data_IF_791855182617
#
_entry.id   IF_791855182617
#
_cell.length_a   1.000
_cell.length_b   1.000
_cell.length_c   1.000
_cell.angle_alpha   90.00
_cell.angle_beta   90.00
_cell.angle_gamma   90.00
#
_symmetry.space_group_name_H-M   'P 1'
#
loop_
_entity.id
_entity.type
_entity.pdbx_description
1 polymer ?
#
# COMPACT_ATOMS: atom_id res chain seq x y z
N UNK A 1 11.24 10.13 -3.18
CA UNK A 1 10.88 9.20 -2.44
C UNK A 1 9.40 9.73 -1.56
N UNK A 2 9.36 10.24 -1.10
CA UNK A 2 8.18 11.12 0.19
C UNK A 2 7.11 11.58 -1.07
N UNK A 3 7.60 12.33 -1.76
CA UNK A 3 6.77 12.85 -3.24
C UNK A 3 5.94 11.75 -3.71
N UNK A 4 6.18 10.61 -3.78
CA UNK A 4 6.04 9.32 -4.48
C UNK A 4 5.13 8.71 -3.65
N UNK A 5 5.26 8.58 -2.12
CA UNK A 5 4.55 8.16 -1.32
C UNK A 5 3.39 9.13 -0.96
N UNK A 6 3.03 10.13 -0.85
CA UNK A 6 2.14 11.41 -0.96
C UNK A 6 1.72 11.02 -2.16
N UNK A 7 2.06 10.83 -2.85
CA UNK A 7 0.83 10.83 -4.27
C UNK A 7 0.01 9.78 -4.34
N UNK A 8 0.55 8.52 -3.69
CA UNK A 8 -0.36 7.04 -3.64
C UNK A 8 -1.06 7.41 -2.28
N UNK A 9 -0.57 7.78 -1.35
CA UNK A 9 -1.57 8.09 -0.25
C UNK A 9 -2.78 9.18 -0.69
N UNK A 10 -2.58 10.25 -1.96
CA UNK A 10 -3.44 11.13 -2.09
C UNK A 10 -4.41 10.38 -2.86
N UNK A 11 -4.19 9.56 -3.44
CA UNK A 11 -4.62 8.66 -4.53
C UNK A 11 -5.86 8.02 -4.02
N UNK A 12 -5.25 7.14 -2.95
CA UNK A 12 -6.60 6.08 -2.50
C UNK A 12 -7.11 7.15 -1.08
N UNK A 13 -6.93 8.33 -0.96
CA UNK A 13 -7.73 8.85 0.17
C UNK A 13 -8.55 9.32 -0.64
N UNK A 14 -8.24 10.33 -1.75
CA UNK A 14 -9.22 10.53 -2.54
C UNK A 14 -10.41 10.37 -3.15
N UNK A 15 -10.05 8.83 -4.13
CA UNK A 15 -10.82 7.81 -4.37
C UNK A 15 -12.04 7.20 -3.43
N UNK A 16 -11.39 7.17 -2.40
CA UNK A 16 -11.98 6.69 -1.02
C UNK A 16 -13.39 7.35 -0.78
N UNK A 17 -12.50 8.92 -0.66
CA UNK A 17 -13.74 10.29 -0.66
C UNK A 17 -14.50 10.31 -1.32
N UNK A 18 -14.59 10.22 -2.74
CA UNK A 18 -15.25 10.68 -3.57
C UNK A 18 -16.42 9.42 -2.94
N UNK A 19 -15.87 7.77 -3.25
CA UNK A 19 -16.70 6.92 -3.26
C UNK A 19 -17.82 7.21 -2.01
N UNK A 20 -17.15 7.35 -1.12
CA UNK A 20 -17.82 7.21 0.20
C UNK A 20 -19.17 8.56 0.05
N UNK A 21 -18.84 9.67 -0.78
CA UNK A 21 -19.68 10.84 -0.87
C UNK A 21 -20.87 10.16 -1.87
N UNK A 22 -20.52 9.38 -3.09
CA UNK A 22 -21.23 8.71 -3.91
C UNK A 22 -22.59 7.87 -3.13
N UNK A 23 -22.28 7.35 -2.30
CA UNK A 23 -22.99 5.71 -1.96
C UNK A 23 -23.30 6.25 -0.41
N UNK A 24 -22.87 7.46 -0.10
CA UNK A 24 -23.44 7.62 1.69
C UNK A 24 -24.68 7.86 2.09
N UNK A 25 -25.52 7.74 1.12
CA UNK A 25 -27.22 7.42 1.75
C UNK A 25 -27.43 6.32 1.94
N UNK A 26 -26.85 5.13 1.33
CA UNK A 26 -27.04 3.83 1.24
C UNK A 26 -26.13 2.65 1.85
N UNK A 27 -25.26 3.33 2.45
CA UNK A 27 -24.19 2.46 3.23
C UNK A 27 -25.21 1.59 4.38
N UNK A 28 -24.86 0.68 4.26
CA UNK A 28 -24.72 -0.56 5.25
C UNK A 28 -24.14 -0.98 5.94
N UNK A 29 -24.27 -1.98 6.71
CA UNK A 29 -22.89 -2.71 7.27
C UNK A 29 -23.89 -4.32 7.41
N UNK A 30 -23.18 -5.26 6.15
CA UNK A 30 -23.79 -6.68 6.42
C UNK A 30 -22.39 -7.49 6.86
N UNK A 31 -22.56 -8.28 7.40
CA UNK A 31 -21.17 -9.16 7.46
C UNK A 31 -21.66 -10.38 6.93
N UNK A 32 -23.03 -10.90 6.35
CA UNK A 32 -22.99 -12.40 6.31
C UNK A 32 -22.34 -12.74 4.61
N UNK A 33 -22.12 -13.76 4.98
CA UNK A 33 -20.92 -14.50 4.01
C UNK A 33 -21.89 -14.95 2.89
N UNK A 34 -23.34 -15.04 3.23
CA UNK A 34 -24.69 -15.74 2.44
C UNK A 34 -24.73 -14.60 1.07
N UNK A 35 -24.05 -13.67 0.50
CA UNK A 35 -24.26 -13.08 -0.64
C UNK A 35 -24.38 -13.59 -1.81
N UNK A 36 -25.01 -13.69 -2.99
CA UNK A 36 -24.99 -14.12 -3.87
C UNK A 36 -23.96 -14.08 -5.22
N UNK A 37 -23.34 -12.25 -4.53
CA UNK A 37 -22.16 -12.17 -5.04
C UNK A 37 -20.84 -12.69 -4.49
N UNK A 38 -19.58 -13.25 -5.14
CA UNK A 38 -18.84 -14.01 -5.50
C UNK A 38 -17.73 -12.73 -4.81
N UNK A 39 -18.14 -11.54 -4.54
CA UNK A 39 -17.20 -10.50 -3.91
C UNK A 39 -17.19 -10.35 -2.81
N UNK A 40 -18.10 -11.31 -1.60
CA UNK A 40 -18.12 -10.94 -0.06
C UNK A 40 -16.81 -11.55 0.38
N UNK A 41 -16.68 -12.39 0.01
CA UNK A 41 -14.90 -13.31 0.73
C UNK A 41 -13.79 -12.86 0.32
N UNK A 42 -13.55 -12.69 -1.01
CA UNK A 42 -12.53 -12.68 -1.86
C UNK A 42 -11.70 -11.20 -2.26
N UNK A 43 -12.80 -9.98 -1.78
CA UNK A 43 -11.99 -8.87 -2.22
C UNK A 43 -11.07 -8.06 -0.45
N UNK A 44 -11.58 -8.74 0.63
CA UNK A 44 -11.27 -8.39 1.76
C UNK A 44 -10.05 -9.09 2.28
N UNK A 45 -9.90 -10.53 1.71
CA UNK A 45 -8.92 -11.68 1.90
C UNK A 45 -7.87 -10.79 1.48
N UNK A 46 -7.77 -10.61 -0.21
CA UNK A 46 -7.23 -10.07 -1.14
C UNK A 46 -5.95 -8.86 -0.41
N UNK A 47 -7.21 -7.94 0.53
CA UNK A 47 -6.71 -6.88 1.11
C UNK A 47 -5.74 -7.44 1.99
N UNK A 48 -6.35 -8.23 3.17
CA UNK A 48 -5.09 -8.71 4.16
C UNK A 48 -3.46 -9.56 3.14
N UNK A 49 -3.87 -10.15 2.43
CA UNK A 49 -2.79 -10.77 0.98
C UNK A 49 -2.19 -10.03 0.76
N UNK A 50 -2.61 -8.95 0.26
CA UNK A 50 -1.39 -7.70 -0.32
C UNK A 50 -0.57 -6.91 0.51
N UNK A 51 -0.95 -6.87 2.10
CA UNK A 51 0.41 -6.54 3.15
C UNK A 51 1.14 -7.33 3.11
N UNK A 52 0.82 -8.64 3.39
CA UNK A 52 1.89 -9.86 3.26
C UNK A 52 2.89 -9.42 1.89
N UNK A 53 2.27 -9.97 1.19
CA UNK A 53 2.94 -9.93 -0.16
C UNK A 53 3.57 -8.47 -0.75
N UNK A 54 3.09 -7.36 -0.38
CA UNK A 54 4.10 -6.24 -0.43
C UNK A 54 5.10 -6.46 0.19
N UNK A 55 4.86 -6.22 1.67
CA UNK A 55 5.82 -6.69 2.93
C UNK A 55 7.32 -7.67 2.37
N UNK A 56 6.70 -9.00 1.69
CA UNK A 56 7.56 -9.88 1.73
C UNK A 56 7.99 -9.33 0.01
N UNK A 57 7.94 -9.23 -0.92
CA UNK A 57 8.37 -8.54 -2.12
C UNK A 57 9.18 -7.57 -2.03
N UNK A 58 9.48 -6.49 -1.37
CA UNK A 58 9.88 -5.41 -0.54
C UNK A 58 11.45 -6.22 0.44
N UNK A 59 10.98 -7.10 1.41
CA UNK A 59 12.30 -7.42 2.14
C UNK A 59 13.12 -8.56 0.33
N UNK A 60 12.33 -9.34 0.01
CA UNK A 60 13.00 -10.38 -0.86
C UNK A 60 14.21 -9.10 -2.06
N UNK A 61 13.04 -8.13 -2.32
CA UNK A 61 14.03 -7.18 -3.35
C UNK A 61 15.45 -6.53 -3.11
N UNK A 62 14.98 -6.22 -1.00
CA UNK A 62 16.10 -5.59 -0.54
C UNK A 62 17.53 -6.81 -0.25
N UNK A 63 17.40 -8.39 -0.40
CA UNK A 63 17.90 -8.96 0.03
C UNK A 63 19.18 -9.01 -1.16
N UNK A 64 20.17 -9.27 -0.29
CA UNK A 64 21.62 -9.00 -1.02
C UNK A 64 22.12 -7.52 -1.65
N UNK A 65 21.14 -6.58 -0.92
CA UNK A 65 21.61 -5.35 -1.25
C UNK A 65 22.94 -4.42 -0.71
N UNK A 66 23.31 -4.97 -0.11
CA UNK A 66 25.24 -4.67 0.40
C UNK A 66 25.53 -4.91 -0.27
N UNK A 67 25.46 -6.04 -1.07
CA UNK A 67 26.93 -6.47 -2.09
C UNK A 67 26.74 -5.43 -3.34
N UNK A 68 25.98 -4.66 -3.32
CA UNK A 68 25.95 -3.80 -4.36
C UNK A 68 27.20 -2.60 -3.66
N UNK A 69 28.12 -2.45 -5.11
CA UNK A 69 29.05 -1.63 -4.68
C UNK A 69 28.61 -0.19 -4.46
N UNK A 70 27.64 0.45 -5.75
CA UNK A 70 27.27 1.62 -5.66
C UNK A 70 26.52 2.12 -5.13
N UNK A 71 26.58 2.91 -4.51
CA UNK A 71 25.26 3.74 -3.18
C UNK A 71 23.95 4.40 -4.32
N UNK A 72 24.53 4.45 -5.40
CA UNK A 72 23.46 5.32 -6.08
C UNK A 72 22.33 3.71 -6.46
N UNK A 73 23.23 2.79 -7.06
CA UNK A 73 22.78 1.57 -7.24
C UNK A 73 21.67 0.71 -6.25
N UNK A 74 22.05 0.75 -4.77
CA UNK A 74 21.79 0.85 -3.98
C UNK A 74 20.18 1.58 -3.28
N UNK A 75 20.81 2.85 -3.65
CA UNK A 75 19.35 3.69 -3.52
C UNK A 75 17.95 3.39 -4.64
N UNK A 76 19.01 3.31 -5.58
CA UNK A 76 17.64 3.07 -7.18
C UNK A 76 17.02 1.71 -7.05
N UNK A 77 17.51 0.53 -6.47
CA UNK A 77 17.10 -0.51 -6.18
C UNK A 77 16.01 -0.62 -4.99
N UNK A 78 16.37 0.39 -3.83
CA UNK A 78 15.27 0.56 -2.70
C UNK A 78 14.39 1.45 -3.29
N UNK A 79 13.90 2.26 -4.38
CA UNK A 79 13.50 3.36 -4.60
C UNK A 79 12.43 1.53 -5.53
N UNK A 80 12.89 0.93 -6.06
CA UNK A 80 12.25 0.33 -6.78
C UNK A 80 11.32 -0.65 -5.96
N UNK A 81 11.84 -0.92 -5.00
CA UNK A 81 11.43 -2.53 -4.01
C UNK A 81 9.88 -0.80 -3.43
N UNK A 82 10.08 0.12 -3.07
CA UNK A 82 9.24 0.96 -1.93
C UNK A 82 8.16 1.06 -3.41
N UNK A 83 7.91 1.09 -4.61
CA UNK A 83 7.17 1.40 -5.73
C UNK A 83 6.76 0.35 -5.84
N UNK A 84 7.40 -1.01 -5.67
CA UNK A 84 6.45 -2.11 -5.89
C UNK A 84 5.44 -2.55 -4.87
N UNK A 85 6.41 -2.23 -3.19
CA UNK A 85 5.10 -2.71 -2.50
C UNK A 85 4.00 -1.29 -2.50
N UNK A 86 4.26 -0.25 -2.69
CA UNK A 86 3.24 1.15 -2.68
C UNK A 86 2.11 0.90 -3.56
N UNK A 87 2.58 -0.11 -4.40
CA UNK A 87 1.58 0.00 -5.96
C UNK A 87 0.71 -1.53 -5.41
N UNK A 88 1.21 -2.08 -4.61
CA UNK A 88 0.53 -3.62 -4.24
C UNK A 88 -0.40 -3.24 -3.56
N UNK A 89 -0.30 -2.01 -2.45
CA UNK A 89 -0.76 -1.60 -1.07
C UNK A 89 -2.26 -0.91 -1.47
N UNK A 90 -1.44 -0.17 -2.67
CA UNK A 90 -2.89 1.20 -3.16
C UNK A 90 -3.81 -0.18 -3.66
N UNK A 91 -3.29 -0.92 -4.92
CA UNK A 91 -4.42 -1.48 -5.45
C UNK A 91 -5.06 -2.27 -5.31
N UNK A 92 -4.52 -3.01 -3.96
CA UNK A 92 -5.93 -3.42 -3.02
C UNK A 92 -6.39 -2.23 -2.10
N UNK A 93 -6.02 -1.33 -1.88
CA UNK A 93 -7.02 -0.30 -1.24
C UNK A 93 -8.18 -0.06 -2.43
N UNK A 94 -7.61 0.62 -3.46
CA UNK A 94 -8.78 0.74 -4.92
C UNK A 94 -9.49 -0.05 -5.15
N UNK A 95 -8.93 -1.19 -5.03
CA UNK A 95 -10.04 -2.69 -5.22
C UNK A 95 -11.21 -2.92 -4.40
N UNK A 96 -11.06 -2.51 -2.93
CA UNK A 96 -11.63 -2.69 -2.31
C UNK A 96 -12.77 -1.50 -1.78
N UNK A 97 -12.39 -0.70 -2.03
CA UNK A 97 -12.99 0.49 -2.09
C UNK A 97 -14.10 1.02 -3.89
N UNK A 98 -13.06 0.37 -4.75
CA UNK A 98 -14.30 -0.06 -5.80
C UNK A 98 -15.96 -0.74 -5.71
N UNK A 99 -15.27 -2.07 -4.73
CA UNK A 99 -16.24 -2.58 -4.48
C UNK A 99 -17.45 -2.39 -2.99
N UNK A 100 -16.68 -1.46 -2.39
CA UNK A 100 -17.86 -0.76 -1.36
C UNK A 100 -18.28 0.37 -2.39
N UNK A 101 -18.25 0.66 -3.21
CA UNK A 101 -18.53 1.87 -4.08
C UNK A 101 -19.57 1.11 -4.96
N UNK A 102 -19.74 -0.29 -5.22
CA UNK A 102 -20.68 -1.65 -5.82
C UNK A 102 -21.68 -1.34 -5.15
N UNK A 103 -21.33 -1.95 -3.77
CA UNK A 103 -22.56 -2.54 -2.84
C UNK A 103 -22.85 -1.91 -1.28
N UNK A 104 -22.41 -0.42 -1.91
CA UNK A 104 -22.38 0.26 -0.42
C UNK A 104 -22.43 -0.50 0.49
N UNK A 105 -21.66 -1.72 0.78
CA UNK A 105 -21.41 -2.49 2.07
C UNK A 105 -20.14 -1.65 2.68
N UNK A 106 -20.09 -1.13 4.19
CA UNK A 106 -18.85 -0.64 4.84
C UNK A 106 -17.97 -1.40 4.88
N UNK A 107 -17.97 -2.80 4.91
CA UNK A 107 -16.86 -3.94 5.44
C UNK A 107 -16.00 -3.83 4.22
N UNK A 108 -16.44 -3.35 3.19
CA UNK A 108 -15.15 -3.13 1.80
C UNK A 108 -14.38 -1.64 2.06
N UNK A 109 -15.27 -1.09 2.74
CA UNK A 109 -14.67 0.13 2.72
C UNK A 109 -13.44 -0.05 4.44
N UNK A 110 -13.96 -0.97 5.69
CA UNK A 110 -12.79 -1.04 6.35
C UNK A 110 -11.48 -1.84 6.11
N UNK A 111 -11.86 -2.81 4.63
CA UNK A 111 -11.10 -3.75 4.18
C UNK A 111 -9.98 -2.92 3.06
N UNK A 112 -10.59 -1.85 2.57
CA UNK A 112 -9.79 -0.97 2.21
C UNK A 112 -9.10 -0.15 3.01
N UNK A 113 -9.45 0.22 4.00
CA UNK A 113 -8.69 1.09 5.12
C UNK A 113 -6.98 0.53 5.61
N UNK A 114 -7.26 -1.14 5.48
CA UNK A 114 -6.31 -2.11 6.37
C UNK A 114 -4.79 -1.89 5.18
N UNK A 115 -5.11 -1.89 3.91
CA UNK A 115 -3.37 -1.87 3.33
C UNK A 115 -3.49 -0.31 3.12
N UNK A 116 -4.50 0.65 3.12
CA UNK A 116 -3.74 1.84 3.24
C UNK A 116 -3.62 2.59 4.33
N UNK A 117 -3.67 2.03 5.76
CA UNK A 117 -3.16 2.41 6.78
C UNK A 117 -1.91 1.61 6.84
N UNK A 118 -1.13 0.81 6.15
CA UNK A 118 0.22 0.23 5.89
C UNK A 118 0.97 0.96 4.60
N UNK A 119 0.19 1.64 3.86
CA UNK A 119 0.47 2.33 3.29
C UNK A 119 0.91 3.71 3.64
N UNK A 120 0.43 4.49 4.65
CA UNK A 120 0.28 5.43 5.63
C UNK A 120 1.60 4.97 6.30
N UNK A 121 1.71 4.12 6.97
CA UNK A 121 2.81 4.02 8.06
C UNK A 121 4.69 3.45 7.14
N UNK A 122 4.17 3.44 5.94
CA UNK A 122 5.70 2.73 5.38
C UNK A 122 5.80 3.63 4.74
N UNK A 123 6.15 5.33 5.33
CA UNK A 123 6.56 6.08 4.62
C UNK A 123 8.29 6.75 4.84
N UNK A 124 8.73 6.11 3.81
CA UNK A 124 10.56 6.40 3.65
C UNK A 124 10.86 7.46 4.33
N UNK A 125 11.43 7.20 5.60
CA UNK A 125 12.22 8.07 6.47
C UNK A 125 13.96 7.94 5.86
N UNK A 126 14.26 8.97 5.65
CA UNK A 126 15.74 8.95 5.41
C UNK A 126 16.73 8.09 6.69
N UNK A 127 16.71 8.06 7.14
CA UNK A 127 17.39 7.35 8.55
C UNK A 127 16.94 5.91 8.53
N UNK A 128 15.77 5.39 8.33
CA UNK A 128 15.14 4.31 7.73
C UNK A 128 15.87 3.53 6.26
N UNK A 129 16.44 4.35 5.70
CA UNK A 129 16.49 4.57 3.89
C UNK A 129 18.56 3.85 4.29
N UNK A 130 18.72 4.71 5.28
CA UNK A 130 20.05 4.70 5.47
C UNK A 130 20.61 3.70 6.50
N UNK A 131 19.66 2.91 7.19
CA UNK A 131 19.92 1.76 8.39
C UNK A 131 19.58 0.47 7.40
N UNK A 132 18.53 0.74 6.43
CA UNK A 132 18.21 -0.75 5.51
C UNK A 132 19.47 -0.93 4.11
N UNK A 133 19.93 0.25 3.86
CA UNK A 133 21.01 0.26 3.12
C UNK A 133 22.55 0.34 3.45
N UNK A 134 22.61 0.39 4.76
CA UNK A 134 23.83 0.40 5.48
C UNK A 134 24.80 1.58 4.71
N UNK A 135 24.19 2.93 3.92
CA UNK A 135 24.95 3.94 3.33
C UNK A 135 25.95 4.76 4.56
N UNK A 136 26.98 4.70 4.56
CA UNK A 136 28.18 5.66 4.87
C UNK A 136 28.44 6.78 4.59
N UNK A 137 28.94 8.27 5.37
CA UNK A 137 29.34 9.23 4.29
C UNK A 137 30.59 8.98 3.55
N UNK A 138 30.53 9.60 2.08
CA UNK A 138 29.47 10.86 1.89
C UNK A 138 27.90 10.83 1.30
N UNK A 139 27.83 9.24 0.90
CA UNK A 139 26.73 8.62 0.36
C UNK A 139 25.13 9.29 1.07
N UNK A 140 25.33 9.33 2.44
CA UNK A 140 24.11 10.02 2.75
C UNK A 140 23.65 11.32 2.70
N UNK A 141 24.83 11.99 1.66
CA UNK A 141 24.25 13.30 1.44
C UNK A 141 22.97 13.05 0.48
N UNK A 142 22.96 11.88 -0.42
CA UNK A 142 22.16 12.20 -1.29
C UNK A 142 20.95 11.99 -1.68
N UNK A 143 20.17 12.00 0.07
CA UNK A 143 19.32 11.34 0.18
C UNK A 143 18.17 12.40 0.95
#
# INVERSE_FOLDING_TARGET
MQIMHIAFCIAVFNFALVAFFLVKDSIHLNLRLEQPTPLFPIFPIIAVLAVFIGSFLFKKQLNGVTDIPSADDKIAKYQTAFLIRSAILEGAALMNTVAFLMTSNSVFLLAAAFPFLFLLISRPAKQQIIDELNLTYPDTEKL
#
